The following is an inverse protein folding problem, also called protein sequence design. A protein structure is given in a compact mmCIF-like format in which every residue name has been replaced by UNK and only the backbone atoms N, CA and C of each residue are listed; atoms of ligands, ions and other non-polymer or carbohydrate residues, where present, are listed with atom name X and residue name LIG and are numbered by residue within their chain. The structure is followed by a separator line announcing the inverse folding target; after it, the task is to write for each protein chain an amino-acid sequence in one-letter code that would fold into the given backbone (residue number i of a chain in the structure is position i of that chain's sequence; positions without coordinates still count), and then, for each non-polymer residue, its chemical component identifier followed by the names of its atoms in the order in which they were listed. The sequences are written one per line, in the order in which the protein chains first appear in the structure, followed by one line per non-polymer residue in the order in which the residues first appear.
data_IF_436541695803
#
_entry.id   IF_436541695803
#
_cell.length_a   1.000
_cell.length_b   1.000
_cell.length_c   1.000
_cell.angle_alpha   90.00
_cell.angle_beta   90.00
_cell.angle_gamma   90.00
#
_symmetry.space_group_name_H-M   'P 1'
#
loop_
_entity.id
_entity.type
_entity.pdbx_description
1 polymer ?
#
# COMPACT_ATOMS: atom_id res chain seq x y z
N UNK A 1 -7.55 4.27 -16.64
CA UNK A 1 -7.13 3.13 -15.72
C UNK A 1 -5.88 2.60 -15.74
N UNK A 2 -5.41 2.70 -14.88
CA UNK A 2 -4.01 2.41 -14.72
C UNK A 2 -3.51 0.88 -15.10
N UNK A 3 -3.30 0.33 -16.23
CA UNK A 3 -2.97 -1.10 -16.65
C UNK A 3 -2.38 -2.14 -15.63
N UNK A 4 -1.35 -1.68 -14.33
CA UNK A 4 -1.01 -2.28 -13.07
C UNK A 4 -1.20 -0.94 -11.77
N UNK A 5 -2.27 -2.04 -10.97
CA UNK A 5 -1.95 -1.55 -9.53
C UNK A 5 -1.10 -2.48 -8.88
N UNK A 6 0.03 -1.10 -9.07
CA UNK A 6 1.22 -1.07 -8.40
C UNK A 6 1.95 -0.84 -7.59
N UNK A 7 0.63 -0.44 -6.33
CA UNK A 7 1.02 0.62 -5.31
C UNK A 7 1.34 -0.66 -3.90
N UNK A 8 2.49 -0.45 -3.06
CA UNK A 8 2.78 -1.21 -2.10
C UNK A 8 2.56 -0.75 -0.67
N UNK A 9 1.63 -0.64 0.09
CA UNK A 9 1.36 0.44 0.63
C UNK A 9 0.55 -0.87 1.72
N UNK A 10 0.84 -0.54 3.18
CA UNK A 10 -0.30 -0.59 4.22
C UNK A 10 -0.52 0.53 4.81
N UNK A 11 -1.83 0.44 5.01
CA UNK A 11 -2.42 1.77 6.21
C UNK A 11 -2.89 1.46 7.65
N UNK A 12 -2.62 1.27 8.77
CA UNK A 12 -2.63 1.04 9.63
C UNK A 12 -3.50 2.07 11.18
N UNK A 13 -4.49 1.37 11.41
CA UNK A 13 -4.93 2.63 12.45
C UNK A 13 -5.75 4.37 11.97
N UNK A 14 -5.84 4.52 10.74
CA UNK A 14 -6.38 5.62 10.23
C UNK A 14 -5.13 6.80 10.35
N UNK A 15 -3.92 5.96 10.77
CA UNK A 15 -2.58 7.40 11.41
C UNK A 15 -1.48 6.82 10.70
N UNK A 16 -1.20 5.73 10.22
CA UNK A 16 0.07 5.16 9.97
C UNK A 16 0.21 4.75 8.31
N UNK A 17 1.09 5.25 7.65
CA UNK A 17 1.09 4.52 6.53
C UNK A 17 2.30 4.21 6.15
N UNK A 18 2.97 2.49 5.51
CA UNK A 18 4.11 2.11 5.37
C UNK A 18 3.98 1.71 3.83
N UNK A 19 4.58 2.36 2.79
CA UNK A 19 5.03 2.44 1.81
C UNK A 19 6.97 2.88 1.42
N UNK A 20 6.95 2.72 -0.18
CA UNK A 20 8.12 2.50 -0.62
C UNK A 20 8.23 1.59 -2.27
N UNK A 21 9.69 1.21 -2.62
CA UNK A 21 9.22 0.11 -3.73
C UNK A 21 9.15 -1.49 -3.17
N UNK A 22 9.37 -1.48 -1.82
CA UNK A 22 9.19 -2.68 -1.24
C UNK A 22 8.21 -3.91 -1.50
N UNK A 23 7.76 -4.30 -2.90
CA UNK A 23 6.78 -5.48 -2.95
C UNK A 23 6.70 -6.41 -1.58
N UNK A 24 5.95 -7.31 -1.28
CA UNK A 24 5.30 -8.17 -0.27
C UNK A 24 5.99 -9.38 -0.82
N UNK A 25 6.90 -9.62 -0.99
CA UNK A 25 8.06 -10.80 -1.73
C UNK A 25 8.91 -11.37 -0.70
N UNK A 26 9.58 -12.39 -1.20
CA UNK A 26 10.67 -12.94 -0.77
C UNK A 26 11.73 -12.35 -1.46
N UNK A 27 11.66 -11.79 -2.98
CA UNK A 27 12.49 -11.24 -3.62
C UNK A 27 13.00 -10.23 -3.01
N UNK A 28 11.82 -9.14 -3.11
CA UNK A 28 12.27 -7.79 -2.02
C UNK A 28 13.32 -7.84 -0.52
N UNK A 29 12.32 -8.82 -0.08
CA UNK A 29 13.06 -8.87 1.42
C UNK A 29 14.64 -9.52 1.63
N UNK A 30 14.70 -10.24 0.33
CA UNK A 30 16.19 -10.76 0.46
C UNK A 30 17.33 -10.58 -0.36
N UNK A 31 16.62 -10.09 -1.49
CA UNK A 31 17.70 -9.99 -2.84
C UNK A 31 17.96 -8.79 -3.20
N UNK A 32 16.79 -7.68 -3.61
CA UNK A 32 16.52 -7.06 -3.65
C UNK A 32 16.94 -5.47 -3.13
N UNK A 33 17.48 -4.15 -3.64
CA UNK A 33 18.06 -3.07 -3.11
C UNK A 33 16.67 -2.35 -2.56
N UNK A 34 16.00 -2.08 -1.60
CA UNK A 34 14.38 -1.42 -1.73
C UNK A 34 14.48 -0.78 -0.50
N UNK A 35 13.43 0.68 -0.69
CA UNK A 35 12.87 1.20 0.64
C UNK A 35 12.11 0.87 1.18
N UNK A 36 11.62 1.44 2.26
CA UNK A 36 10.54 1.52 3.00
C UNK A 36 10.45 2.73 3.98
N UNK A 37 9.41 3.44 3.38
CA UNK A 37 9.29 4.59 4.78
C UNK A 37 8.14 3.91 5.49
N UNK A 38 7.92 4.44 7.01
CA UNK A 38 6.63 4.26 7.92
C UNK A 38 6.12 5.88 8.12
N UNK A 39 5.22 6.40 7.69
CA UNK A 39 4.52 7.73 8.02
C UNK A 39 3.42 7.36 9.27
N UNK A 40 4.34 7.69 10.23
CA UNK A 40 3.34 7.26 11.97
C UNK A 40 2.85 8.65 12.31
N UNK A 41 1.65 8.90 13.07
CA UNK A 41 0.88 9.83 13.75
C UNK A 41 0.78 11.07 12.64
N UNK A 42 -0.01 10.46 11.26
CA UNK A 42 -0.15 11.21 10.11
C UNK A 42 -1.45 10.34 9.79
N UNK A 43 -2.81 11.16 10.53
CA UNK A 43 -3.82 11.33 10.29
C UNK A 43 -4.54 11.59 8.91
N UNK A 44 -4.44 12.60 8.49
CA UNK A 44 -4.41 13.45 7.42
C UNK A 44 -3.81 12.43 6.20
N UNK A 45 -2.64 11.82 6.35
CA UNK A 45 -1.66 11.38 5.08
C UNK A 45 -2.68 10.65 5.31
N UNK A 46 -2.57 8.91 6.38
CA UNK A 46 -3.55 7.92 6.20
C UNK A 46 -4.88 8.03 5.37
N UNK A 47 -5.87 9.06 5.35
CA UNK A 47 -6.85 9.04 5.35
C UNK A 47 -7.03 9.57 3.22
N UNK A 48 -5.84 10.10 2.89
CA UNK A 48 -5.85 10.54 2.11
C UNK A 48 -5.42 8.91 0.95
N UNK A 49 -4.56 8.52 1.69
CA UNK A 49 -3.70 6.65 1.16
C UNK A 49 -5.46 5.80 1.12
N UNK A 50 -5.89 5.83 2.35
CA UNK A 50 -7.44 5.25 2.61
C UNK A 50 -8.40 5.45 1.69
N UNK A 51 -8.28 7.16 0.92
CA UNK A 51 -9.46 7.56 0.09
C UNK A 51 -9.09 6.39 -1.45
N UNK A 52 -7.69 6.71 -1.27
CA UNK A 52 -7.17 6.20 -2.90
C UNK A 52 -7.06 4.30 -2.98
N UNK A 53 -6.58 3.86 -1.53
CA UNK A 53 -7.27 2.53 -1.41
C UNK A 53 -8.99 2.23 -2.01
N UNK A 54 -9.18 3.10 -1.09
CA UNK A 54 -11.40 2.70 -1.30
C UNK A 54 -11.42 2.71 -2.83
N UNK A 55 -11.09 3.44 -3.87
CA UNK A 55 -11.50 3.61 -5.08
C UNK A 55 -10.44 2.63 -6.18
N UNK A 56 -9.83 1.65 -5.38
CA UNK A 56 -9.25 0.53 -5.80
C UNK A 56 -10.16 -0.42 -5.78
N UNK A 57 -10.10 -0.86 -4.22
CA UNK A 57 -11.33 -2.33 -4.21
C UNK A 57 -12.53 -2.22 -4.29
N UNK A 58 -13.25 -0.78 -4.26
CA UNK A 58 -14.64 -0.52 -5.12
C UNK A 58 -14.46 -1.11 -6.67
N UNK A 59 -13.31 -1.30 -7.14
CA UNK A 59 -13.37 -1.63 -8.63
C UNK A 59 -12.43 -3.32 -8.54
N UNK A 60 -12.52 -3.76 -7.54
CA UNK A 60 -11.72 -5.36 -7.38
C UNK A 60 -13.23 -6.58 -7.42
N UNK A 61 -12.69 -7.26 -7.23
CA UNK A 61 -13.29 -8.86 -8.07
C UNK A 61 -13.08 -9.52 -6.34
N UNK A 62 -14.14 -9.57 -5.38
CA UNK A 62 -14.02 -10.56 -4.79
C UNK A 62 -13.31 -12.17 -5.31
N UNK A 63 -11.91 -12.48 -4.36
CA UNK A 63 -11.13 -13.23 -4.93
C UNK A 63 -11.94 -15.00 -3.63
N UNK A 64 -12.24 -15.69 -4.33
CA UNK A 64 -12.58 -17.07 -3.79
C UNK A 64 -11.90 -18.01 -4.13
N UNK A 65 -11.63 -19.13 -3.15
CA UNK A 65 -10.75 -20.53 -3.31
C UNK A 65 -10.97 -21.56 -3.88
#
# INVERSE_FOLDING_TARGET
AFPIHHDKVIIVDGNTVETGSYNFSRAAARKNSENVVVLKNMPDVAAQYLEHWQARWNKGTDWRP
#
